data_IF_836945966650
#
_entry.id   IF_836945966650
#
_cell.length_a   1.000
_cell.length_b   1.000
_cell.length_c   1.000
_cell.angle_alpha   90.00
_cell.angle_beta   90.00
_cell.angle_gamma   90.00
#
_symmetry.space_group_name_H-M   'P 1'
#
loop_
_entity.id
_entity.type
_entity.pdbx_description
1 polymer ?
#
# COMPACT_ATOMS: atom_id res chain seq x y z
N UNK A 1 -16.71 -10.59 -31.15
CA UNK A 1 -16.33 -10.39 -29.73
C UNK A 1 -14.83 -9.68 -29.67
N UNK A 2 -14.29 -8.47 -29.72
CA UNK A 2 -12.82 -8.49 -30.33
C UNK A 2 -12.26 -7.69 -28.81
N UNK A 3 -11.19 -8.20 -28.82
CA UNK A 3 -10.56 -7.85 -27.02
C UNK A 3 -10.82 -6.27 -27.02
N UNK A 4 -11.16 -5.48 -27.33
CA UNK A 4 -10.93 -4.09 -27.07
C UNK A 4 -13.00 -4.32 -26.36
N UNK A 5 -14.48 -5.19 -26.66
CA UNK A 5 -15.17 -5.19 -26.43
C UNK A 5 -15.25 -5.86 -24.62
N UNK A 6 -14.01 -6.72 -25.07
CA UNK A 6 -14.00 -7.72 -23.84
C UNK A 6 -13.32 -6.66 -22.37
N UNK A 7 -12.28 -6.07 -22.44
CA UNK A 7 -12.25 -5.01 -21.97
C UNK A 7 -13.20 -4.16 -21.29
N UNK A 8 -14.14 -3.51 -22.23
CA UNK A 8 -15.24 -2.99 -21.53
C UNK A 8 -16.09 -3.60 -20.71
N UNK A 9 -16.28 -5.04 -21.22
CA UNK A 9 -17.36 -5.80 -20.15
C UNK A 9 -16.81 -6.04 -18.81
N UNK A 10 -15.39 -5.95 -18.39
CA UNK A 10 -14.89 -6.28 -17.62
C UNK A 10 -15.29 -5.34 -16.23
N UNK A 11 -15.08 -4.08 -17.03
CA UNK A 11 -15.37 -2.57 -16.20
C UNK A 11 -16.50 -2.24 -15.57
N UNK A 12 -17.53 -3.07 -16.38
CA UNK A 12 -19.14 -2.48 -15.55
C UNK A 12 -19.65 -3.95 -14.42
N UNK A 13 -18.65 -5.00 -14.07
CA UNK A 13 -19.54 -6.10 -13.55
C UNK A 13 -18.59 -5.82 -11.82
N UNK A 14 -17.71 -5.13 -11.95
CA UNK A 14 -16.75 -5.08 -10.53
C UNK A 14 -17.77 -5.26 -8.94
N UNK A 15 -18.05 -6.33 -8.74
CA UNK A 15 -18.46 -6.50 -7.33
C UNK A 15 -17.86 -5.68 -6.33
N UNK A 16 -18.11 -4.55 -5.28
CA UNK A 16 -17.05 -4.32 -4.43
C UNK A 16 -16.56 -5.35 -3.51
N UNK A 17 -17.23 -6.09 -3.49
CA UNK A 17 -16.14 -7.33 -2.54
C UNK A 17 -15.53 -8.11 -2.94
N UNK A 18 -15.14 -8.02 -4.37
CA UNK A 18 -14.35 -8.87 -5.28
C UNK A 18 -12.78 -7.87 -4.78
N UNK A 19 -12.82 -6.55 -5.30
CA UNK A 19 -11.56 -5.24 -5.63
C UNK A 19 -11.12 -5.50 -4.03
N UNK A 20 -11.34 -6.14 -2.65
CA UNK A 20 -10.55 -5.95 -1.87
C UNK A 20 -9.79 -7.45 -1.64
N UNK A 21 -9.40 -8.17 -2.99
CA UNK A 21 -8.73 -9.17 -2.86
C UNK A 21 -7.22 -8.28 -3.54
N UNK A 22 -6.50 -8.29 -2.41
CA UNK A 22 -4.98 -7.98 -3.26
C UNK A 22 -4.41 -9.19 -4.46
N UNK A 23 -4.18 -8.51 -4.76
CA UNK A 23 -3.75 -9.10 -6.36
C UNK A 23 -2.27 -9.99 -6.06
N UNK A 24 -2.47 -11.09 -6.53
CA UNK A 24 -1.37 -12.15 -6.56
C UNK A 24 0.10 -11.33 -6.72
N UNK A 25 0.28 -10.32 -7.97
CA UNK A 25 1.31 -9.30 -8.47
C UNK A 25 1.31 -8.31 -6.85
N UNK A 26 1.03 -8.02 -6.46
CA UNK A 26 1.01 -7.17 -5.11
C UNK A 26 1.31 -7.58 -3.67
N UNK A 27 0.99 -8.85 -3.49
CA UNK A 27 1.73 -9.74 -2.61
C UNK A 27 2.58 -10.17 -3.11
N UNK A 28 2.96 -10.78 -3.92
CA UNK A 28 4.27 -10.78 -4.52
C UNK A 28 5.52 -9.82 -4.59
N UNK A 29 5.20 -8.43 -4.82
CA UNK A 29 5.54 -7.42 -4.74
C UNK A 29 6.07 -7.07 -3.24
N UNK A 30 5.05 -6.75 -2.64
CA UNK A 30 5.37 -6.77 -1.59
C UNK A 30 6.08 -7.85 -0.53
N UNK A 31 5.62 -8.65 -0.42
CA UNK A 31 6.76 -9.76 -0.11
C UNK A 31 8.47 -9.79 -0.13
N UNK A 32 8.53 -9.81 -1.85
CA UNK A 32 9.91 -9.74 -2.35
C UNK A 32 10.74 -8.56 -1.72
N UNK A 33 9.54 -7.22 -1.48
CA UNK A 33 10.38 -5.85 -1.11
C UNK A 33 10.60 -5.93 0.55
N UNK A 34 9.55 -6.64 1.09
CA UNK A 34 10.21 -6.63 2.82
C UNK A 34 11.46 -7.71 2.91
N UNK A 35 11.43 -8.85 2.44
CA UNK A 35 12.39 -9.95 2.63
C UNK A 35 13.54 -9.07 2.18
N UNK A 36 13.56 -8.40 0.92
CA UNK A 36 14.93 -7.65 0.48
C UNK A 36 15.76 -6.64 2.01
N UNK A 37 14.04 -5.83 2.27
CA UNK A 37 14.74 -4.54 2.83
C UNK A 37 15.01 -5.10 4.72
N UNK A 38 14.54 -6.30 4.81
CA UNK A 38 14.30 -6.73 6.18
C UNK A 38 16.17 -7.26 6.44
N UNK A 39 16.83 -7.24 5.23
CA UNK A 39 18.21 -8.13 5.18
C UNK A 39 19.22 -7.00 5.85
N UNK A 40 18.63 -5.42 5.52
CA UNK A 40 19.42 -4.56 6.56
C UNK A 40 19.27 -4.83 8.04
N UNK A 41 19.77 -5.16 8.80
CA UNK A 41 19.77 -5.06 10.13
C UNK A 41 19.63 -3.54 10.40
N UNK A 42 19.64 -2.24 10.19
CA UNK A 42 19.55 -1.08 10.62
C UNK A 42 18.20 -0.93 10.28
N UNK A 43 17.02 -1.38 9.31
CA UNK A 43 15.62 -1.24 8.91
C UNK A 43 14.32 -1.98 9.96
N UNK A 44 13.34 -1.29 10.50
CA UNK A 44 12.47 -2.00 10.99
C UNK A 44 11.36 -1.73 9.78
N UNK A 45 10.96 -2.93 9.33
CA UNK A 45 10.46 -2.64 8.59
C UNK A 45 8.84 -3.43 8.82
N UNK A 46 7.49 -3.03 8.26
CA UNK A 46 6.34 -2.80 9.23
C UNK A 46 5.31 -3.05 7.72
N UNK A 47 4.53 -4.11 7.70
CA UNK A 47 3.85 -4.27 6.50
C UNK A 47 2.47 -3.48 7.03
N UNK A 48 1.87 -3.01 6.11
CA UNK A 48 0.35 -2.71 6.39
C UNK A 48 0.36 -1.50 7.67
N UNK A 49 1.17 -0.97 8.20
CA UNK A 49 1.08 -0.33 9.38
C UNK A 49 0.04 1.15 9.46
N UNK A 50 -0.93 1.48 10.00
CA UNK A 50 -1.81 2.67 9.80
C UNK A 50 -0.82 3.64 10.76
N UNK A 51 -0.35 4.87 10.25
CA UNK A 51 0.28 5.99 10.69
C UNK A 51 -0.62 7.31 10.77
N UNK A 52 -0.78 7.54 12.07
CA UNK A 52 -1.85 8.99 12.59
C UNK A 52 -0.95 10.21 12.08
N UNK A 53 -1.70 11.19 11.20
CA UNK A 53 -0.45 12.19 10.88
C UNK A 53 -0.86 13.74 11.50
N UNK A 54 -2.16 13.58 12.42
CA UNK A 54 -2.73 14.45 13.23
C UNK A 54 -1.98 15.58 14.07
N UNK A 55 -2.20 16.20 13.29
CA UNK A 55 -0.70 17.80 13.87
C UNK A 55 0.44 18.08 13.04
N UNK A 56 0.51 17.14 11.76
CA UNK A 56 1.72 17.16 11.42
C UNK A 56 1.56 17.68 9.42
N UNK A 57 2.32 18.72 9.35
CA UNK A 57 1.59 19.28 7.83
C UNK A 57 2.48 18.65 6.86
N UNK A 58 1.99 17.55 6.02
CA UNK A 58 2.26 17.22 4.87
C UNK A 58 1.92 17.96 3.89
N UNK A 59 1.48 18.77 3.40
CA UNK A 59 0.81 19.55 2.04
C UNK A 59 1.79 19.25 1.34
N UNK A 60 3.14 19.96 1.44
CA UNK A 60 4.47 19.55 0.98
C UNK A 60 4.64 18.58 0.03
N UNK A 61 4.10 17.27 0.86
CA UNK A 61 3.99 16.28 0.02
C UNK A 61 2.88 15.82 -0.94
N UNK A 62 1.75 17.08 -1.29
CA UNK A 62 0.88 16.66 -2.29
C UNK A 62 -0.35 16.11 -1.65
N UNK A 63 0.06 15.40 -0.55
CA UNK A 63 -1.58 14.85 0.50
C UNK A 63 -2.16 15.92 0.87
N UNK A 64 -3.28 15.76 1.02
CA UNK A 64 -4.84 16.89 1.29
C UNK A 64 -4.70 15.81 2.51
N UNK A 65 -4.96 17.48 3.56
CA UNK A 65 -5.30 16.86 5.35
C UNK A 65 -5.13 15.76 5.47
N UNK A 66 -4.71 14.32 5.17
CA UNK A 66 -5.09 13.20 5.84
C UNK A 66 -4.87 13.03 7.40
N UNK A 67 -6.04 12.52 8.00
CA UNK A 67 -5.66 12.35 9.30
C UNK A 67 -4.89 10.60 9.59
N UNK A 68 -4.44 9.99 8.46
CA UNK A 68 -4.04 9.00 8.85
C UNK A 68 -3.57 8.26 7.49
N UNK A 69 -2.38 7.82 7.05
CA UNK A 69 -2.08 6.98 6.04
C UNK A 69 -1.37 5.38 5.70
N UNK A 70 -2.10 4.53 5.11
CA UNK A 70 -1.48 3.10 5.48
C UNK A 70 -0.98 2.78 3.98
N UNK A 71 0.03 2.91 4.14
CA UNK A 71 1.18 2.55 3.31
C UNK A 71 0.63 1.25 3.26
N UNK A 72 1.68 0.23 1.64
CA UNK A 72 1.74 -1.17 1.93
C UNK A 72 2.58 -1.70 2.66
N UNK A 73 4.14 -0.97 3.10
CA UNK A 73 5.13 -1.40 3.74
C UNK A 73 5.97 0.44 4.00
N UNK A 74 6.06 0.08 5.36
CA UNK A 74 6.81 0.73 6.33
C UNK A 74 8.31 0.88 6.41
N UNK A 75 9.08 1.87 6.34
CA UNK A 75 10.40 1.75 7.01
C UNK A 75 10.83 2.46 7.67
N UNK A 76 11.44 1.92 9.18
CA UNK A 76 12.04 2.93 9.84
C UNK A 76 13.28 2.83 10.33
N UNK A 77 14.58 3.81 10.84
CA UNK A 77 16.21 3.07 11.14
C UNK A 77 16.12 3.13 12.38
N UNK A 78 14.92 2.91 13.01
CA UNK A 78 14.24 2.45 14.41
C UNK A 78 13.28 1.98 14.62
N UNK A 79 12.79 1.39 15.50
CA UNK A 79 11.79 0.75 15.85
C UNK A 79 11.01 1.49 16.51
N UNK A 80 9.91 2.23 15.88
CA UNK A 80 8.72 3.35 16.46
C UNK A 80 8.31 3.14 17.90
N UNK A 81 8.54 4.07 18.78
CA UNK A 81 8.05 3.71 20.40
C UNK A 81 6.39 3.90 20.03
N UNK A 82 5.95 3.50 20.71
CA UNK A 82 4.52 3.14 20.98
C UNK A 82 3.82 4.47 21.59
#
# INVERSE_FOLDING_TARGET
MSMSELIELEHDTIDDGKLKMGSINHSRAQGKLIVSLAQDERLEVMPELSIDLKGLDISQFGFKSTIELKPDISVYWQTPVP
#
